data_IF_128340128627
#
_entry.id   IF_128340128627
#
_cell.length_a   1.000
_cell.length_b   1.000
_cell.length_c   1.000
_cell.angle_alpha   90.00
_cell.angle_beta   90.00
_cell.angle_gamma   90.00
#
_symmetry.space_group_name_H-M   'P 1'
#
loop_
_entity.id
_entity.type
_entity.pdbx_description
1 polymer ?
#
# COMPACT_ATOMS: atom_id res chain seq x y z
N UNK A 1 3.88 11.25 16.16
CA UNK A 1 4.94 10.73 15.30
C UNK A 1 5.15 9.54 15.99
N UNK A 2 5.10 8.25 15.81
CA UNK A 2 6.17 6.82 15.85
C UNK A 2 6.59 6.59 14.60
N UNK A 3 7.89 7.46 14.60
CA UNK A 3 8.65 6.63 13.28
C UNK A 3 8.93 4.93 13.49
N UNK A 4 8.01 3.95 12.90
CA UNK A 4 8.40 3.03 12.89
C UNK A 4 9.52 2.17 11.60
N UNK A 5 10.97 2.28 12.09
CA UNK A 5 11.55 1.60 10.77
C UNK A 5 12.06 -0.12 11.88
N UNK A 6 11.65 -0.84 10.75
CA UNK A 6 11.83 -2.00 11.91
C UNK A 6 11.89 -2.91 10.52
N UNK A 7 12.77 -4.09 10.45
CA UNK A 7 12.85 -5.04 9.49
C UNK A 7 11.96 -5.98 9.77
N UNK A 8 11.28 -6.86 8.24
CA UNK A 8 10.75 -7.80 8.20
C UNK A 8 10.80 -8.80 9.11
N UNK A 9 10.04 -8.89 10.15
CA UNK A 9 10.04 -9.79 11.54
C UNK A 9 8.60 -11.02 10.71
N UNK A 10 9.56 -12.16 11.59
CA UNK A 10 8.20 -13.50 11.78
C UNK A 10 7.02 -13.40 11.96
N UNK A 11 5.79 -14.36 11.85
CA UNK A 11 4.80 -13.42 12.06
C UNK A 11 4.30 -13.59 13.88
N UNK A 12 5.31 -14.28 14.60
CA UNK A 12 5.18 -14.19 15.97
C UNK A 12 5.49 -12.38 16.47
N UNK A 13 6.26 -11.85 15.52
CA UNK A 13 6.87 -10.63 16.03
C UNK A 13 5.83 -9.45 15.99
N UNK A 14 4.76 -9.69 14.54
CA UNK A 14 3.99 -8.71 13.73
C UNK A 14 3.09 -9.05 15.21
N UNK A 15 2.55 -9.98 15.29
CA UNK A 15 1.10 -10.19 16.60
C UNK A 15 1.56 -9.18 18.18
N UNK A 16 3.05 -9.70 18.34
CA UNK A 16 3.49 -8.93 19.72
C UNK A 16 3.70 -7.45 19.60
N UNK A 17 4.13 -7.01 18.39
CA UNK A 17 3.77 -5.36 17.64
C UNK A 17 2.49 -4.66 18.29
N UNK A 18 1.48 -5.53 17.93
CA UNK A 18 0.44 -5.36 17.43
C UNK A 18 -0.50 -5.54 19.39
N UNK A 19 -0.30 -6.40 19.76
CA UNK A 19 -0.07 -6.74 21.24
C UNK A 19 0.16 -5.38 21.96
N UNK A 20 1.27 -5.01 21.72
CA UNK A 20 1.67 -3.89 22.15
C UNK A 20 1.25 -2.49 21.71
N UNK A 21 1.19 -2.68 20.42
CA UNK A 21 0.49 -1.31 20.24
C UNK A 21 -0.99 -0.84 20.88
N UNK A 22 -1.50 -2.16 20.85
CA UNK A 22 -3.32 -2.23 21.51
C UNK A 22 -2.94 -1.91 22.83
N UNK A 23 -1.84 -2.36 23.82
CA UNK A 23 -1.97 -1.91 24.94
C UNK A 23 -1.52 -0.29 25.32
N UNK A 24 -0.97 0.18 24.31
CA UNK A 24 -0.33 1.40 24.90
C UNK A 24 -1.71 2.40 24.18
N UNK A 25 -2.47 1.47 23.56
CA UNK A 25 -3.99 2.38 22.99
C UNK A 25 -4.74 2.40 24.24
N UNK A 26 -5.09 0.99 24.76
CA UNK A 26 -5.67 0.78 25.89
C UNK A 26 -5.29 1.21 27.20
N UNK A 27 -3.95 1.67 27.42
CA UNK A 27 -2.89 2.49 28.33
C UNK A 27 -3.74 4.02 28.27
N UNK A 28 -3.49 4.83 27.11
CA UNK A 28 -3.84 5.78 26.74
C UNK A 28 -5.46 5.92 26.88
N UNK A 29 -6.17 5.40 26.85
CA UNK A 29 -7.89 5.40 26.94
C UNK A 29 -8.29 4.91 28.15
N UNK A 30 -7.26 4.11 29.15
CA UNK A 30 -7.24 3.99 30.08
C UNK A 30 -7.42 4.85 31.10
N UNK A 31 -6.20 5.76 31.25
CA UNK A 31 -5.98 7.09 31.91
C UNK A 31 -7.09 7.78 31.60
N UNK A 32 -7.72 7.79 30.57
CA UNK A 32 -8.35 8.63 29.88
C UNK A 32 -10.15 8.67 30.90
N UNK A 33 -10.11 7.31 31.00
CA UNK A 33 -11.46 6.99 31.76
C UNK A 33 -11.27 7.24 33.74
N UNK A 34 -9.99 6.78 34.17
CA UNK A 34 -9.68 6.91 35.45
C UNK A 34 -9.72 8.41 35.47
N UNK A 35 -9.15 9.42 34.88
CA UNK A 35 -9.17 10.46 35.01
C UNK A 35 -10.63 11.46 35.13
N UNK A 36 -11.07 10.73 34.54
CA UNK A 36 -12.93 11.44 34.06
C UNK A 36 -13.77 10.78 35.68
N UNK A 37 -13.09 9.96 35.79
CA UNK A 37 -13.56 9.20 37.32
C UNK A 37 -13.28 10.19 38.15
N UNK A 38 -12.14 10.11 38.26
CA UNK A 38 -11.86 11.21 39.22
C UNK A 38 -12.22 12.29 39.63
N UNK A 39 -12.32 13.19 38.38
CA UNK A 39 -12.75 14.66 37.97
C UNK A 39 -14.35 14.49 38.01
N UNK A 40 -15.60 13.33 37.87
CA UNK A 40 -16.68 13.41 38.18
C UNK A 40 -17.04 13.44 39.76
N UNK A 41 -15.90 12.53 40.47
CA UNK A 41 -16.19 12.39 41.76
C UNK A 41 -15.81 13.61 42.33
N UNK A 42 -14.95 14.68 42.11
CA UNK A 42 -14.47 15.86 42.34
C UNK A 42 -15.63 16.53 42.63
N UNK A 43 -16.28 17.04 41.01
CA UNK A 43 -17.28 18.07 40.95
C UNK A 43 -19.01 17.50 41.68
N UNK A 44 -18.80 15.97 42.35
CA UNK A 44 -20.10 15.96 43.01
C UNK A 44 -20.25 16.24 44.75
N UNK A 45 -18.64 16.91 44.88
CA UNK A 45 -18.46 17.18 46.97
C UNK A 45 -18.37 19.25 46.92
N UNK A 46 -18.95 19.50 46.27
CA UNK A 46 -18.78 20.78 46.19
C UNK A 46 -20.34 21.22 45.99
N UNK A 47 -21.08 21.65 47.09
CA UNK A 47 -22.28 22.74 47.48
C UNK A 47 -22.59 23.51 48.69
N UNK A 48 -22.15 24.61 48.97
CA UNK A 48 -22.19 25.84 49.61
C UNK A 48 -20.83 25.97 50.29
N UNK A 49 -19.82 27.02 50.06
CA UNK A 49 -20.66 28.05 51.20
C UNK A 49 -19.91 29.63 50.26
N UNK A 50 -19.93 30.51 50.85
CA UNK A 50 -20.17 32.23 50.46
C UNK A 50 -18.73 32.97 50.44
N UNK A 51 -18.02 33.72 49.81
CA UNK A 51 -17.53 34.80 50.30
C UNK A 51 -16.07 34.83 49.89
N UNK A 52 -15.43 35.42 49.04
CA UNK A 52 -14.37 36.73 49.05
C UNK A 52 -12.98 36.17 49.41
N UNK A 53 -12.20 37.03 47.90
CA UNK A 53 -10.32 37.69 48.32
C UNK A 53 -9.28 36.68 47.38
N UNK A 54 -8.92 36.83 46.75
CA UNK A 54 -7.74 37.88 45.79
C UNK A 54 -7.03 36.32 45.98
N UNK A 55 -6.39 36.29 44.84
CA UNK A 55 -4.51 36.01 44.42
C UNK A 55 -4.33 34.77 44.90
N UNK A 56 -2.82 34.19 43.71
CA UNK A 56 -2.04 33.26 43.51
C UNK A 56 -2.11 32.28 42.29
N UNK A 57 -1.55 32.68 41.79
CA UNK A 57 -0.71 32.00 40.69
C UNK A 57 -0.29 30.58 41.01
N UNK A 58 -0.71 29.57 40.73
CA UNK A 58 0.14 28.16 40.82
C UNK A 58 -0.34 27.85 39.37
N UNK A 59 0.65 27.49 38.67
CA UNK A 59 0.77 26.77 37.27
C UNK A 59 1.32 25.48 37.99
N UNK A 60 0.21 24.42 38.13
CA UNK A 60 0.45 22.94 38.27
C UNK A 60 0.20 22.70 36.64
N UNK A 61 1.25 21.55 36.16
CA UNK A 61 1.04 21.31 34.86
C UNK A 61 -0.67 20.33 34.19
N UNK A 62 -0.98 21.01 33.91
CA UNK A 62 -2.00 20.20 33.02
C UNK A 62 -1.88 19.08 32.11
N UNK A 63 -1.97 17.57 32.95
CA UNK A 63 -2.01 16.61 31.28
C UNK A 63 -2.91 17.11 30.87
N UNK A 64 -2.96 17.56 29.40
CA UNK A 64 -3.96 17.87 28.72
C UNK A 64 -4.70 16.16 28.25
N UNK A 65 -5.49 15.94 28.47
CA UNK A 65 -6.65 14.79 27.98
C UNK A 65 -6.37 14.95 26.27
N UNK A 66 -5.99 13.92 25.81
CA UNK A 66 -5.71 14.09 23.97
C UNK A 66 -7.22 14.28 23.42
N UNK A 67 -7.93 15.48 22.35
CA UNK A 67 -9.02 16.04 22.16
C UNK A 67 -9.51 15.26 21.19
N UNK A 68 -10.74 14.90 20.94
CA UNK A 68 -11.56 14.18 19.59
C UNK A 68 -10.63 14.30 18.59
N UNK A 69 -9.89 14.98 18.38
CA UNK A 69 -9.49 14.89 17.13
C UNK A 69 -7.81 13.81 17.30
N UNK A 70 -7.04 14.59 18.61
CA UNK A 70 -5.81 13.83 18.76
C UNK A 70 -6.39 12.61 18.43
N UNK A 71 -7.74 11.75 19.32
CA UNK A 71 -7.69 10.31 19.53
C UNK A 71 -8.09 9.33 17.85
N UNK A 72 -9.18 10.45 17.31
CA UNK A 72 -8.71 10.01 15.94
C UNK A 72 -7.31 10.25 15.05
N UNK A 73 -6.41 10.79 15.42
CA UNK A 73 -5.25 10.64 14.53
C UNK A 73 -4.74 9.43 14.82
N UNK A 74 -4.46 9.67 15.95
CA UNK A 74 -4.14 8.60 16.87
C UNK A 74 -4.04 7.08 16.54
N UNK A 75 -5.71 6.71 15.91
CA UNK A 75 -6.29 5.35 15.47
C UNK A 75 -6.16 5.39 14.08
N UNK A 76 -5.99 6.61 13.41
CA UNK A 76 -5.06 6.29 12.02
C UNK A 76 -3.99 5.68 12.01
N UNK A 77 -3.22 6.42 12.78
CA UNK A 77 -1.78 6.08 12.65
C UNK A 77 -1.61 4.56 12.98
N UNK A 78 -2.12 4.10 13.72
CA UNK A 78 -2.71 2.68 14.39
C UNK A 78 -2.79 1.73 13.57
N UNK A 79 -4.04 2.03 12.60
CA UNK A 79 -4.32 1.47 11.50
C UNK A 79 -3.28 1.43 10.36
N UNK A 80 -3.05 2.50 10.14
CA UNK A 80 -1.52 2.83 8.96
C UNK A 80 -0.32 1.69 9.26
N UNK A 81 0.32 1.83 10.57
CA UNK A 81 1.01 0.97 10.72
C UNK A 81 0.82 -0.28 10.81
N UNK A 82 -0.06 -1.01 11.25
CA UNK A 82 -0.46 -2.36 11.03
C UNK A 82 -0.98 -2.53 9.84
N UNK A 83 -1.40 -2.19 8.64
CA UNK A 83 -1.54 -2.44 7.60
C UNK A 83 -0.20 -2.92 6.66
N UNK A 84 0.46 -1.06 6.91
CA UNK A 84 2.00 -1.60 6.33
C UNK A 84 2.54 -2.71 6.62
N UNK A 85 2.50 -3.40 7.93
CA UNK A 85 3.21 -4.30 8.69
C UNK A 85 2.44 -5.58 8.46
N UNK A 86 1.36 -5.52 7.22
CA UNK A 86 0.85 -6.91 6.49
C UNK A 86 -0.34 -7.38 7.41
N UNK A 87 -0.74 -6.82 8.69
CA UNK A 87 -1.76 -6.95 9.35
C UNK A 87 -3.36 -6.39 9.09
N UNK A 88 -4.32 -7.45 8.67
CA UNK A 88 -5.49 -6.33 7.75
C UNK A 88 -6.90 -7.83 8.46
N UNK A 89 -6.53 -8.38 10.22
CA UNK A 89 -7.49 -8.92 10.39
C UNK A 89 -9.05 -8.34 10.80
N UNK A 90 -9.88 -9.36 11.26
CA UNK A 90 -10.86 -8.80 11.70
C UNK A 90 -10.83 -7.30 12.61
N UNK A 91 -9.97 -7.45 13.76
CA UNK A 91 -9.28 -5.81 14.56
C UNK A 91 -9.32 -4.61 13.79
N UNK A 92 -8.56 -4.60 12.59
CA UNK A 92 -8.17 -3.89 12.18
C UNK A 92 -9.38 -3.50 11.33
N UNK A 93 -10.02 -4.71 10.55
CA UNK A 93 -12.05 -4.13 9.80
C UNK A 93 -12.64 -3.41 10.74
N UNK A 94 -12.43 -3.71 12.06
CA UNK A 94 -13.33 -2.95 13.38
C UNK A 94 -13.01 -1.45 13.97
N UNK A 95 -11.51 -1.08 13.60
CA UNK A 95 -11.09 -0.47 13.64
C UNK A 95 -10.98 0.48 12.52
N UNK A 96 -11.08 0.13 10.89
CA UNK A 96 -11.37 1.10 9.81
C UNK A 96 -12.66 1.32 10.02
N UNK A 97 -13.79 0.19 10.51
CA UNK A 97 -15.74 0.81 10.57
C UNK A 97 -15.22 2.02 11.40
N UNK A 98 -14.78 1.73 12.97
CA UNK A 98 -14.26 3.05 13.87
C UNK A 98 -13.86 4.53 13.06
N UNK A 99 -13.42 4.44 12.10
CA UNK A 99 -12.68 5.78 11.28
C UNK A 99 -13.91 5.95 10.34
N UNK A 100 -14.94 5.03 10.06
CA UNK A 100 -15.61 5.38 9.19
C UNK A 100 -15.53 5.25 7.63
N UNK A 101 -14.80 4.06 7.22
CA UNK A 101 -14.82 3.04 6.21
C UNK A 101 -15.62 2.46 6.21
N UNK A 102 -16.51 2.17 4.95
CA UNK A 102 -17.67 1.29 4.98
C UNK A 102 -16.56 -0.05 4.86
N UNK A 103 -18.17 -1.15 5.38
CA UNK A 103 -17.97 -2.61 5.62
C UNK A 103 -17.05 -3.04 3.82
N UNK A 104 -17.74 -2.70 2.67
CA UNK A 104 -17.00 -3.12 1.32
C UNK A 104 -16.65 -1.62 0.81
N UNK A 105 -14.99 -1.63 0.44
CA UNK A 105 -14.84 -0.44 -0.42
C UNK A 105 -13.66 -0.61 -1.14
N UNK A 106 -13.60 -0.54 -2.50
CA UNK A 106 -12.28 -0.34 -3.24
C UNK A 106 -11.33 0.71 -2.47
N UNK A 107 -9.87 0.66 -2.86
CA UNK A 107 -9.07 1.69 -2.59
C UNK A 107 -7.58 1.64 -3.73
N UNK A 108 -6.74 2.57 -3.67
CA UNK A 108 -5.42 2.76 -4.22
C UNK A 108 -4.96 3.73 -3.19
N UNK A 109 -3.26 3.44 -2.96
CA UNK A 109 -1.90 4.07 -2.62
C UNK A 109 -1.53 4.59 -3.26
N UNK A 110 -1.30 6.20 -2.54
CA UNK A 110 0.01 7.08 -3.07
C UNK A 110 0.82 7.13 -2.22
N UNK A 111 2.17 7.02 -2.87
CA UNK A 111 3.18 7.93 -1.56
C UNK A 111 4.03 8.18 -2.60
N UNK A 112 5.11 9.35 -1.55
CA UNK A 112 6.06 10.19 -2.39
C UNK A 112 6.27 10.94 -1.11
N UNK A 113 7.29 11.92 -1.28
CA UNK A 113 8.66 12.55 -0.31
C UNK A 113 7.18 14.13 -0.42
N UNK A 114 7.17 14.52 0.75
CA UNK A 114 6.33 15.99 0.85
C UNK A 114 7.44 16.97 0.69
N UNK A 115 7.02 17.94 -0.02
CA UNK A 115 7.38 19.28 -0.81
C UNK A 115 7.46 19.53 0.68
N UNK A 116 9.12 20.61 0.81
CA UNK A 116 9.44 20.96 1.64
C UNK A 116 9.69 20.23 3.08
N UNK A 117 9.59 18.76 3.06
CA UNK A 117 9.20 17.84 4.14
C UNK A 117 8.13 18.08 5.10
N UNK A 118 7.05 18.94 5.36
CA UNK A 118 6.16 19.05 5.68
C UNK A 118 5.28 18.47 5.47
N UNK A 119 5.30 17.36 6.16
CA UNK A 119 3.74 15.50 6.35
C UNK A 119 2.68 16.87 6.65
N UNK A 120 2.56 17.07 7.04
CA UNK A 120 1.33 17.75 8.15
C UNK A 120 0.64 18.61 6.76
N UNK A 121 1.28 19.57 6.11
CA UNK A 121 0.63 20.26 5.40
C UNK A 121 0.40 19.08 3.86
N UNK A 122 1.47 18.33 3.57
CA UNK A 122 1.00 17.42 2.52
C UNK A 122 -0.67 16.60 2.60
N UNK A 123 -0.16 16.76 3.60
CA UNK A 123 -1.61 15.37 4.69
C UNK A 123 -2.60 16.20 4.25
N UNK A 124 -2.53 17.49 4.58
CA UNK A 124 -4.15 18.20 5.07
C UNK A 124 -4.07 18.54 3.08
N UNK A 125 -3.07 18.77 2.16
CA UNK A 125 -3.42 18.97 0.89
C UNK A 125 -4.21 18.14 0.04
N UNK A 126 -4.06 16.67 0.55
CA UNK A 126 -4.42 15.70 -0.02
C UNK A 126 -5.43 15.31 0.18
N UNK A 127 -5.70 15.58 1.61
CA UNK A 127 -7.40 15.31 2.04
C UNK A 127 -8.53 16.41 1.57
N UNK A 128 -7.74 17.93 1.32
CA UNK A 128 -8.30 18.83 0.56
C UNK A 128 -8.88 18.51 -0.97
N UNK A 129 -7.99 17.80 -1.45
CA UNK A 129 -8.04 17.96 -2.80
C UNK A 129 -8.75 16.52 -3.06
N UNK A 130 -9.00 15.30 -2.75
CA UNK A 130 -10.73 14.68 -2.32
C UNK A 130 -11.91 15.43 -2.54
N UNK A 131 -12.33 14.59 -3.83
CA UNK A 131 -14.22 14.65 -3.54
C UNK A 131 -14.72 14.87 -1.86
N UNK A 132 -15.88 15.39 -2.04
CA UNK A 132 -16.25 15.28 -0.62
C UNK A 132 -17.67 13.86 -1.55
N UNK A 133 -17.88 12.67 -0.85
CA UNK A 133 -18.36 11.59 -0.91
C UNK A 133 -19.80 11.94 -1.15
N UNK A 134 -20.52 11.24 -1.90
CA UNK A 134 -22.24 11.71 -1.95
C UNK A 134 -22.96 10.57 -1.02
N UNK A 135 -21.99 9.45 -0.51
CA UNK A 135 -22.53 8.67 0.51
C UNK A 135 -22.86 8.79 1.78
N UNK A 136 -22.34 10.18 1.86
CA UNK A 136 -22.41 10.73 3.37
C UNK A 136 -21.09 10.20 4.14
N UNK A 137 -19.82 9.48 3.83
CA UNK A 137 -18.95 8.71 4.90
C UNK A 137 -18.29 9.97 4.94
N UNK A 138 -17.40 9.84 6.31
CA UNK A 138 -17.02 10.98 6.85
C UNK A 138 -15.79 10.84 5.93
N UNK A 139 -14.82 9.98 5.75
CA UNK A 139 -13.24 9.05 5.27
C UNK A 139 -13.11 8.56 4.13
N UNK A 140 -11.90 9.58 3.24
CA UNK A 140 -11.99 9.59 1.96
C UNK A 140 -10.57 8.77 1.55
N UNK A 141 -9.49 8.95 2.75
CA UNK A 141 -8.41 8.21 3.12
C UNK A 141 -7.55 8.29 4.10
N UNK A 142 -6.46 6.97 4.22
CA UNK A 142 -6.45 6.61 5.63
C UNK A 142 -4.61 7.02 4.90
N UNK A 143 -3.76 8.18 6.13
CA UNK A 143 -2.79 8.80 5.69
C UNK A 143 -1.26 8.27 6.66
N UNK A 144 -0.21 7.70 6.67
CA UNK A 144 0.77 7.02 7.50
C UNK A 144 2.49 7.64 6.78
N UNK A 145 3.24 7.69 7.64
CA UNK A 145 4.46 7.87 7.29
C UNK A 145 5.12 6.68 7.64
N UNK A 146 6.35 6.67 6.12
CA UNK A 146 7.03 5.12 6.23
C UNK A 146 8.44 5.54 5.56
N UNK A 147 9.32 5.37 6.52
CA UNK A 147 10.47 5.29 5.79
C UNK A 147 10.98 6.91 5.22
N UNK A 148 10.60 7.85 5.58
CA UNK A 148 10.29 9.27 5.47
C UNK A 148 9.46 9.76 4.00
N UNK A 149 8.56 8.82 3.53
CA UNK A 149 7.77 8.65 2.70
C UNK A 149 6.38 8.68 3.30
N UNK A 150 5.42 9.91 2.79
CA UNK A 150 4.23 10.37 2.98
C UNK A 150 3.48 9.19 2.11
N UNK A 151 2.40 8.11 2.87
CA UNK A 151 1.66 7.38 1.57
C UNK A 151 -0.12 7.82 2.77
N UNK A 152 -0.70 7.97 1.22
CA UNK A 152 -2.17 7.92 1.39
C UNK A 152 -2.61 7.09 0.73
N UNK A 153 -3.57 5.77 1.27
CA UNK A 153 -4.47 4.58 0.82
C UNK A 153 -5.79 5.82 1.16
N UNK A 154 -6.34 5.53 -0.39
CA UNK A 154 -7.94 6.63 -0.91
C UNK A 154 -8.28 6.06 -1.61
N UNK A 155 -9.94 5.73 -0.78
CA UNK A 155 -11.00 5.48 -1.86
C UNK A 155 -11.30 5.41 -2.78
N UNK A 156 -11.86 4.61 -4.06
CA UNK A 156 -11.96 4.53 -4.96
C UNK A 156 -13.60 4.00 -5.78
N UNK A 157 -13.69 5.27 -6.22
CA UNK A 157 -15.21 5.17 -6.51
C UNK A 157 -16.21 5.85 -7.59
N UNK A 158 -16.83 6.36 -8.12
CA UNK A 158 -17.74 6.50 -9.32
C UNK A 158 -16.96 8.25 -9.43
N UNK A 159 -17.04 8.91 -8.24
CA UNK A 159 -16.67 10.27 -8.06
C UNK A 159 -14.66 10.30 -7.79
N UNK A 160 -14.45 9.26 -7.54
CA UNK A 160 -12.66 9.32 -7.43
C UNK A 160 -11.97 8.08 -8.45
N UNK A 161 -11.74 8.44 -9.54
CA UNK A 161 -10.89 7.34 -10.35
C UNK A 161 -9.54 7.25 -10.14
N UNK A 162 -8.86 6.35 -9.97
CA UNK A 162 -7.42 5.87 -9.70
C UNK A 162 -6.54 7.06 -10.54
N UNK A 163 -7.12 7.75 -12.07
CA UNK A 163 -6.37 9.09 -12.45
C UNK A 163 -6.38 9.98 -11.57
N UNK A 164 -7.39 10.43 -11.03
CA UNK A 164 -7.81 11.78 -10.19
C UNK A 164 -6.69 11.40 -9.27
N UNK A 165 -6.79 10.35 -8.47
CA UNK A 165 -5.48 9.95 -7.03
C UNK A 165 -4.25 10.40 -7.72
N UNK A 166 -3.70 10.01 -9.11
CA UNK A 166 -2.69 10.42 -9.62
C UNK A 166 -2.50 11.95 -9.84
N UNK A 167 -3.50 12.45 -10.28
CA UNK A 167 -3.75 13.80 -10.29
C UNK A 167 -3.38 14.34 -9.07
N UNK A 168 -4.06 13.90 -8.05
CA UNK A 168 -3.46 14.84 -6.65
C UNK A 168 -2.12 14.25 -6.11
N UNK A 169 -1.58 12.89 -6.27
CA UNK A 169 0.22 12.75 -5.98
C UNK A 169 0.63 13.86 -6.67
N UNK A 170 0.82 13.87 -8.18
CA UNK A 170 1.43 14.77 -8.74
C UNK A 170 1.45 16.04 -8.25
N UNK A 171 0.81 17.15 -7.50
CA UNK A 171 0.19 18.34 -7.13
C UNK A 171 0.65 18.57 -5.53
N UNK A 172 0.68 17.53 -5.00
CA UNK A 172 0.74 17.37 -3.10
C UNK A 172 2.08 16.50 -2.85
N UNK A 173 3.12 15.84 -3.78
CA UNK A 173 4.40 15.37 -3.58
C UNK A 173 5.56 16.18 -4.29
N UNK A 174 6.49 16.26 -3.79
CA UNK A 174 7.81 16.78 -4.24
C UNK A 174 8.15 15.78 -5.89
N UNK A 175 7.57 16.54 -6.98
CA UNK A 175 8.47 16.44 -8.44
C UNK A 175 9.70 15.94 -8.43
N UNK A 176 10.77 16.49 -7.75
CA UNK A 176 12.15 16.29 -8.01
C UNK A 176 12.09 14.83 -7.12
N UNK A 177 11.51 14.39 -6.87
CA UNK A 177 11.44 13.05 -5.92
C UNK A 177 10.61 11.66 -6.37
N UNK A 178 10.67 10.04 -6.51
CA UNK A 178 9.32 9.50 -6.58
C UNK A 178 8.24 9.56 -6.33
N UNK A 179 7.51 9.62 -7.16
CA UNK A 179 5.98 9.61 -6.65
C UNK A 179 5.49 7.95 -7.54
N UNK A 180 4.73 7.63 -6.27
CA UNK A 180 4.13 5.69 -6.62
C UNK A 180 2.79 6.13 -6.39
N UNK A 181 1.86 5.16 -7.36
CA UNK A 181 0.79 4.92 -7.35
C UNK A 181 0.80 3.33 -7.19
N UNK A 182 -0.08 2.89 -6.12
CA UNK A 182 -0.39 1.49 -5.78
C UNK A 182 -1.66 1.06 -6.67
N UNK A 183 -1.95 -0.31 -6.76
CA UNK A 183 -2.78 -0.72 -7.59
C UNK A 183 -4.10 -0.68 -7.19
N UNK A 184 -4.88 -1.20 -7.50
CA UNK A 184 -6.18 -0.99 -6.92
C UNK A 184 -6.89 -2.53 -6.56
N UNK A 185 -7.20 -2.08 -4.83
CA UNK A 185 -7.77 -3.31 -4.23
C UNK A 185 -8.82 -3.06 -3.42
N UNK A 186 -8.98 -4.30 -2.69
CA UNK A 186 -10.41 -4.01 -2.07
C UNK A 186 -10.24 -4.52 -0.46
N UNK A 187 -11.28 -3.50 0.42
CA UNK A 187 -11.52 -3.64 1.87
C UNK A 187 -10.03 -3.60 2.07
N UNK A 188 -10.15 -4.77 3.57
CA UNK A 188 -8.81 -3.80 4.46
C UNK A 188 -7.51 -5.30 3.88
N UNK A 189 -7.86 -6.11 3.88
CA UNK A 189 -6.64 -6.58 2.81
C UNK A 189 -5.82 -6.42 2.02
N UNK A 190 -6.94 -6.03 1.04
CA UNK A 190 -6.41 -5.12 -0.13
C UNK A 190 -5.93 -3.40 0.23
N UNK A 191 -6.14 -2.83 0.87
CA UNK A 191 -5.26 -1.77 1.73
C UNK A 191 -4.04 -2.11 2.10
N UNK A 192 -3.74 -3.25 3.05
CA UNK A 192 -2.42 -3.72 3.33
C UNK A 192 -2.02 -4.02 2.22
N UNK A 193 -1.96 -4.56 1.29
CA UNK A 193 -1.39 -4.64 -0.28
C UNK A 193 -0.63 -3.59 -0.50
N UNK A 194 -1.90 -2.97 -0.84
CA UNK A 194 -2.00 -1.41 -1.69
C UNK A 194 -0.75 -0.74 -1.18
N UNK A 195 -0.89 -0.58 0.25
CA UNK A 195 0.43 0.36 0.89
C UNK A 195 1.63 -0.72 0.84
N UNK A 196 2.25 -1.94 0.93
CA UNK A 196 3.30 -2.59 1.06
C UNK A 196 3.30 -2.15 -0.43
N UNK A 197 2.51 -2.75 -1.49
CA UNK A 197 2.85 -2.36 -2.73
C UNK A 197 3.99 -1.02 -3.29
N UNK A 198 3.52 -0.03 -2.30
CA UNK A 198 3.89 1.14 -2.53
C UNK A 198 5.53 1.70 -1.75
N UNK A 199 5.09 0.93 -0.51
CA UNK A 199 6.52 1.05 0.38
C UNK A 199 7.22 0.14 -0.25
N UNK A 200 7.34 -1.04 -0.90
CA UNK A 200 8.17 -2.11 -1.63
C UNK A 200 8.63 -1.58 -2.97
N UNK A 201 7.63 -0.35 -3.80
CA UNK A 201 8.14 -0.35 -4.66
C UNK A 201 9.23 1.23 -4.78
N UNK A 202 8.75 2.39 -3.86
CA UNK A 202 9.65 3.07 -3.70
C UNK A 202 11.21 2.66 -2.73
N UNK A 203 11.10 1.42 -2.17
CA UNK A 203 12.73 0.92 -1.51
C UNK A 203 13.11 0.43 -2.83
N UNK A 204 12.69 -0.21 -3.75
CA UNK A 204 13.09 -0.65 -5.17
C UNK A 204 13.71 0.14 -5.75
N UNK A 205 12.83 1.46 -6.23
CA UNK A 205 13.73 2.69 -6.40
C UNK A 205 15.00 3.17 -6.06
N UNK A 206 15.41 2.91 -4.93
CA UNK A 206 16.48 3.14 -4.71
C UNK A 206 17.38 2.57 -5.07
N UNK A 207 17.12 1.64 -6.09
CA UNK A 207 18.71 0.76 -6.75
C UNK A 207 18.23 0.67 -7.64
N UNK A 208 17.01 1.66 -8.41
CA UNK A 208 16.55 1.62 -9.91
C UNK A 208 17.34 2.41 -10.47
N UNK A 209 18.49 1.97 -11.39
CA UNK A 209 19.27 2.84 -12.48
C UNK A 209 18.36 3.63 -13.68
N UNK A 210 17.40 2.92 -13.79
CA UNK A 210 16.59 2.97 -15.33
C UNK A 210 15.64 4.28 -15.24
N UNK A 211 15.54 5.08 -16.07
CA UNK A 211 14.33 5.63 -15.99
C UNK A 211 12.78 5.24 -15.99
N UNK A 212 12.41 5.44 -14.78
CA UNK A 212 10.66 5.34 -14.91
C UNK A 212 9.51 6.49 -14.83
N UNK A 213 8.74 6.05 -15.52
CA UNK A 213 7.70 7.01 -15.63
C UNK A 213 6.85 7.56 -14.33
N UNK A 214 6.76 8.84 -14.43
CA UNK A 214 6.50 9.39 -13.39
C UNK A 214 4.68 10.39 -13.24
N UNK A 215 4.51 9.83 -12.67
CA UNK A 215 3.98 9.22 -10.89
C UNK A 215 4.03 7.83 -11.87
N UNK A 216 5.00 6.81 -10.97
CA UNK A 216 5.08 4.96 -11.29
C UNK A 216 4.28 4.45 -10.37
N UNK A 217 3.60 3.34 -11.58
CA UNK A 217 3.25 2.51 -10.93
C UNK A 217 3.68 1.37 -9.84
N UNK A 218 3.37 0.51 -9.25
CA UNK A 218 4.00 -0.26 -8.44
C UNK A 218 3.64 -1.50 -9.86
N UNK A 219 3.48 -1.68 -10.63
CA UNK A 219 3.91 -2.52 -11.88
C UNK A 219 4.67 -2.45 -12.61
N UNK A 220 5.30 -0.94 -12.41
CA UNK A 220 6.49 -0.79 -13.33
C UNK A 220 7.89 -1.49 -12.71
N UNK A 221 7.62 -1.73 -11.20
CA UNK A 221 8.62 -2.27 -10.28
C UNK A 221 8.42 -3.90 -10.02
N UNK A 222 7.55 -4.28 -10.66
CA UNK A 222 7.15 -6.13 -10.29
C UNK A 222 8.43 -6.92 -10.67
N UNK A 223 9.78 -6.74 -10.82
CA UNK A 223 10.89 -7.84 -11.09
C UNK A 223 11.51 -7.66 -9.90
N UNK A 224 11.84 -6.07 -9.59
CA UNK A 224 12.77 -5.71 -8.49
C UNK A 224 11.89 -5.74 -7.65
N UNK A 225 10.95 -6.02 -6.69
CA UNK A 225 10.01 -5.82 -5.62
C UNK A 225 10.03 -7.35 -5.39
N UNK A 226 10.09 -8.06 -6.70
CA UNK A 226 9.77 -9.39 -6.51
C UNK A 226 11.36 -10.37 -5.70
N UNK A 227 12.45 -9.64 -7.28
CA UNK A 227 13.69 -9.95 -5.89
C UNK A 227 14.27 -10.13 -4.73
N UNK A 228 13.78 -8.58 -4.14
CA UNK A 228 13.70 -7.87 -2.60
C UNK A 228 12.65 -9.02 -1.89
N UNK A 229 11.82 -9.61 -2.14
CA UNK A 229 11.04 -10.43 -1.76
C UNK A 229 9.63 -10.14 -1.41
N UNK A 230 9.35 -9.57 -2.11
CA UNK A 230 7.57 -9.40 -2.27
C UNK A 230 6.79 -9.89 -2.75
N UNK A 231 5.95 -10.96 -2.22
CA UNK A 231 5.43 -11.86 -2.25
C UNK A 231 4.62 -11.37 -2.76
N UNK A 232 3.85 -10.35 -3.05
CA UNK A 232 2.35 -10.11 -3.67
C UNK A 232 2.67 -9.42 -5.47
N UNK A 233 4.23 -9.33 -5.06
CA UNK A 233 4.90 -8.73 -6.84
C UNK A 233 4.91 -10.11 -7.35
N UNK A 234 5.51 -11.70 -6.66
CA UNK A 234 5.79 -12.71 -7.30
C UNK A 234 4.35 -13.20 -7.86
N UNK A 235 3.55 -13.06 -7.05
CA UNK A 235 2.32 -13.60 -6.85
C UNK A 235 0.93 -12.53 -8.49
N UNK A 236 1.56 -11.93 -8.40
CA UNK A 236 1.12 -10.63 -9.60
C UNK A 236 2.00 -10.96 -11.10
N UNK A 237 2.91 -11.09 -11.13
CA UNK A 237 3.79 -11.25 -12.16
C UNK A 237 3.40 -13.13 -12.40
N UNK A 238 3.33 -13.85 -11.44
CA UNK A 238 2.58 -14.93 -11.91
C UNK A 238 1.24 -15.11 -12.61
N UNK A 239 -0.01 -14.79 -11.49
CA UNK A 239 -1.38 -14.95 -12.16
C UNK A 239 -1.49 -13.56 -12.94
N UNK A 240 -1.09 -12.66 -13.27
CA UNK A 240 -1.50 -11.41 -14.24
C UNK A 240 -1.07 -11.70 -15.34
N UNK A 241 0.40 -12.26 -15.37
CA UNK A 241 1.29 -12.64 -16.53
C UNK A 241 1.73 -13.95 -17.21
N UNK A 242 2.40 -15.02 -16.14
CA UNK A 242 2.22 -16.11 -16.70
C UNK A 242 1.27 -17.38 -16.62
N UNK A 243 0.24 -16.85 -15.53
CA UNK A 243 -0.93 -17.71 -15.78
C UNK A 243 -1.88 -17.33 -16.67
N UNK A 244 -2.18 -16.13 -16.89
CA UNK A 244 -2.50 -15.72 -18.27
C UNK A 244 -1.96 -15.88 -19.51
N UNK A 245 -0.92 -15.78 -19.58
CA UNK A 245 0.26 -16.76 -20.96
C UNK A 245 -0.30 -18.18 -21.54
N UNK A 246 -0.52 -18.51 -20.22
CA UNK A 246 -0.33 -20.16 -20.18
C UNK A 246 -1.89 -20.70 -20.39
N UNK A 247 -2.94 -19.65 -20.08
CA UNK A 247 -4.38 -20.33 -20.16
C UNK A 247 -4.94 -21.72 -19.76
N UNK A 248 -5.96 -22.05 -19.72
CA UNK A 248 -6.68 -22.93 -19.95
C UNK A 248 -6.37 -24.41 -21.30
N UNK A 249 -5.92 -23.63 -22.55
CA UNK A 249 -6.06 -24.59 -23.41
C UNK A 249 -4.26 -24.78 -23.47
N UNK A 250 -3.77 -26.18 -22.96
CA UNK A 250 -2.48 -26.48 -22.97
C UNK A 250 -1.83 -26.58 -24.55
N UNK A 251 -2.67 -26.49 -25.76
CA UNK A 251 -2.11 -26.55 -27.04
C UNK A 251 -2.19 -25.22 -27.58
N UNK A 252 -2.75 -24.26 -26.70
CA UNK A 252 -2.54 -22.59 -26.80
C UNK A 252 -0.43 -22.37 -27.03
N UNK A 253 -0.26 -22.31 -28.60
CA UNK A 253 1.18 -21.89 -28.26
C UNK A 253 1.86 -20.04 -27.56
N UNK A 254 1.08 -19.54 -27.33
CA UNK A 254 0.90 -18.07 -26.87
C UNK A 254 2.02 -18.00 -25.65
N UNK A 255 2.16 -18.82 -24.93
CA UNK A 255 3.30 -18.76 -23.40
C UNK A 255 4.87 -19.50 -24.36
N UNK A 256 4.73 -20.23 -25.35
CA UNK A 256 5.40 -20.78 -25.74
C UNK A 256 6.41 -20.06 -26.74
N UNK A 257 5.53 -19.59 -27.46
CA UNK A 257 5.97 -18.58 -28.74
C UNK A 257 6.86 -16.94 -27.31
N UNK A 258 6.24 -16.66 -26.93
CA UNK A 258 7.09 -15.42 -26.10
C UNK A 258 7.95 -15.98 -25.18
N UNK A 259 7.98 -17.43 -24.55
CA UNK A 259 9.59 -17.83 -24.23
C UNK A 259 10.52 -17.91 -25.52
N UNK A 260 10.02 -18.47 -25.95
CA UNK A 260 11.27 -18.96 -27.05
C UNK A 260 11.67 -17.78 -28.20
N UNK A 261 10.86 -16.44 -28.03
CA UNK A 261 10.74 -15.30 -28.01
C UNK A 261 12.19 -14.16 -27.46
N UNK A 262 11.83 -14.53 -26.34
CA UNK A 262 12.66 -14.04 -24.86
C UNK A 262 13.93 -14.53 -25.72
N UNK A 263 13.96 -16.01 -25.54
CA UNK A 263 15.27 -16.85 -25.13
C UNK A 263 16.15 -16.94 -26.55
N UNK A 264 15.57 -15.87 -27.73
CA UNK A 264 16.11 -15.43 -28.77
C UNK A 264 16.65 -14.56 -29.04
N UNK A 265 16.73 -14.29 -27.52
CA UNK A 265 17.09 -12.72 -27.87
C UNK A 265 16.05 -11.56 -28.27
N UNK A 266 14.74 -12.15 -28.79
CA UNK A 266 13.87 -10.88 -28.73
C UNK A 266 13.51 -10.55 -30.44
N UNK A 267 14.45 -11.81 -31.44
CA UNK A 267 14.92 -12.12 -32.61
C UNK A 267 13.30 -12.90 -32.86
N UNK A 268 12.49 -12.10 -34.28
CA UNK A 268 11.55 -12.52 -34.86
C UNK A 268 12.07 -13.87 -35.80
N UNK A 269 12.99 -13.50 -36.38
CA UNK A 269 13.41 -14.62 -37.57
C UNK A 269 14.21 -16.15 -36.75
N UNK A 270 14.60 -15.23 -35.67
CA UNK A 270 15.62 -17.17 -35.07
C UNK A 270 13.95 -17.73 -34.37
N UNK A 271 13.39 -17.06 -33.75
CA UNK A 271 12.04 -17.48 -32.97
C UNK A 271 11.32 -18.30 -33.93
N UNK A 272 10.84 -17.66 -35.01
CA UNK A 272 9.99 -18.22 -36.30
C UNK A 272 11.14 -19.75 -36.68
N UNK A 273 12.09 -19.53 -37.11
CA UNK A 273 12.99 -20.83 -37.13
C UNK A 273 12.84 -21.59 -35.97
N UNK A 274 12.93 -21.61 -34.86
CA UNK A 274 12.78 -22.16 -33.77
C UNK A 274 11.53 -23.16 -34.07
N UNK A 275 10.47 -22.12 -33.94
CA UNK A 275 9.49 -22.76 -34.07
C UNK A 275 8.37 -23.11 -35.31
N UNK A 276 9.51 -23.00 -36.51
CA UNK A 276 8.43 -24.02 -37.34
C UNK A 276 7.79 -23.57 -38.58
N UNK A 277 7.58 -21.74 -38.08
CA UNK A 277 6.20 -20.92 -38.08
C UNK A 277 7.02 -20.46 -38.59
N UNK A 278 6.06 -19.03 -39.80
CA UNK A 278 6.21 -17.91 -40.49
C UNK A 278 6.04 -16.82 -39.64
N UNK A 279 7.21 -15.92 -40.03
CA UNK A 279 7.57 -14.57 -38.70
C UNK A 279 6.26 -13.85 -38.68
N UNK A 280 5.44 -13.86 -39.55
CA UNK A 280 3.91 -12.84 -39.19
C UNK A 280 3.39 -14.06 -37.98
N UNK A 281 3.24 -14.97 -38.28
CA UNK A 281 2.74 -15.59 -37.05
C UNK A 281 3.54 -15.81 -35.61
N UNK A 282 4.25 -15.23 -35.86
CA UNK A 282 5.45 -14.68 -34.21
C UNK A 282 4.39 -13.31 -34.04
N UNK A 283 4.78 -12.23 -34.83
CA UNK A 283 4.61 -11.08 -34.43
C UNK A 283 3.02 -11.79 -33.92
N UNK A 284 1.62 -12.13 -34.88
CA UNK A 284 0.46 -11.99 -34.08
C UNK A 284 0.11 -12.41 -33.04
N UNK A 285 1.09 -14.16 -32.50
CA UNK A 285 1.22 -14.40 -31.14
C UNK A 285 1.45 -13.36 -30.49
N UNK A 286 2.82 -12.52 -30.39
CA UNK A 286 3.30 -11.54 -29.73
C UNK A 286 2.32 -10.75 -29.56
N UNK A 287 1.70 -9.81 -30.54
CA UNK A 287 0.49 -8.89 -30.36
C UNK A 287 -0.73 -9.85 -29.40
N UNK A 288 -1.12 -10.96 -29.86
CA UNK A 288 -2.34 -11.93 -28.61
C UNK A 288 -1.40 -11.40 -27.51
N UNK A 289 -0.28 -12.09 -27.07
CA UNK A 289 -0.09 -12.03 -25.54
C UNK A 289 0.40 -10.50 -24.80
N UNK A 290 0.48 -10.10 -25.67
CA UNK A 290 -0.17 -8.28 -25.19
C UNK A 290 -1.48 -7.66 -24.80
N UNK A 291 -2.39 -8.28 -25.61
CA UNK A 291 -3.82 -8.52 -25.34
C UNK A 291 -3.99 -8.82 -24.11
N UNK A 292 -3.65 -10.23 -23.88
CA UNK A 292 -4.14 -10.76 -22.58
C UNK A 292 -3.13 -10.45 -21.29
N UNK A 293 -1.90 -10.19 -21.37
CA UNK A 293 -1.28 -9.74 -19.87
C UNK A 293 -1.16 -8.30 -19.90
N UNK A 294 -1.02 -7.49 -20.75
CA UNK A 294 -1.06 -5.91 -21.14
C UNK A 294 0.79 -5.68 -21.32
N UNK A 295 1.58 -6.82 -21.76
CA UNK A 295 3.24 -6.50 -22.11
C UNK A 295 3.29 -6.82 -22.95
N UNK A 296 4.26 -6.10 -23.64
CA UNK A 296 4.82 -6.14 -24.88
C UNK A 296 6.58 -6.46 -24.72
N UNK A 297 6.49 -8.01 -24.97
CA UNK A 297 7.75 -8.70 -25.19
C UNK A 297 8.54 -7.99 -26.16
N UNK A 298 8.52 -6.73 -27.32
CA UNK A 298 9.27 -6.41 -28.11
C UNK A 298 9.85 -5.11 -27.27
N UNK A 299 9.38 -4.20 -26.43
CA UNK A 299 10.11 -3.62 -25.69
C UNK A 299 11.03 -3.89 -24.76
N UNK A 300 12.04 -3.85 -24.07
CA UNK A 300 13.22 -4.38 -23.27
C UNK A 300 12.69 -4.13 -21.92
N UNK A 301 12.01 -3.56 -21.60
CA UNK A 301 11.53 -4.00 -20.22
C UNK A 301 10.53 -4.44 -20.00
N UNK A 302 9.27 -4.65 -20.60
CA UNK A 302 8.44 -5.50 -20.47
C UNK A 302 8.51 -6.74 -20.89
N UNK A 303 9.68 -7.22 -21.57
CA UNK A 303 10.95 -8.11 -22.10
C UNK A 303 10.88 -8.91 -20.69
N UNK A 304 11.61 -7.93 -19.85
CA UNK A 304 12.48 -8.41 -18.64
C UNK A 304 11.17 -8.83 -17.42
N UNK A 305 10.38 -8.07 -17.57
CA UNK A 305 8.86 -8.44 -17.02
C UNK A 305 8.55 -9.51 -17.17
N UNK A 306 8.24 -9.99 -18.32
CA UNK A 306 7.67 -11.35 -19.09
C UNK A 306 8.77 -12.36 -18.70
N UNK A 307 9.94 -11.85 -18.87
CA UNK A 307 11.16 -13.05 -18.22
C UNK A 307 10.92 -13.10 -17.02
N UNK A 308 10.90 -12.46 -16.51
CA UNK A 308 10.77 -12.96 -14.74
C UNK A 308 9.44 -13.90 -14.52
N UNK A 309 8.38 -12.95 -14.95
CA UNK A 309 7.11 -13.94 -14.81
C UNK A 309 7.54 -15.31 -15.25
N UNK A 310 7.82 -15.41 -16.16
CA UNK A 310 8.12 -17.04 -16.77
C UNK A 310 9.00 -17.36 -15.94
N UNK A 311 9.48 -16.99 -15.56
CA UNK A 311 10.68 -17.96 -14.77
C UNK A 311 10.03 -17.92 -13.68
N UNK A 312 9.50 -17.54 -12.60
CA UNK A 312 8.82 -17.62 -11.42
C UNK A 312 7.92 -18.63 -11.67
N UNK A 313 7.08 -18.25 -12.77
CA UNK A 313 5.86 -19.38 -13.47
C UNK A 313 6.01 -20.97 -13.08
N UNK A 314 7.31 -20.64 -14.05
CA UNK A 314 7.88 -22.03 -13.57
C UNK A 314 8.84 -22.85 -12.88
N UNK A 315 9.13 -22.00 -11.55
CA UNK A 315 9.35 -22.35 -10.55
C UNK A 315 8.79 -23.25 -9.85
N UNK A 316 7.34 -22.69 -10.08
CA UNK A 316 6.13 -22.79 -8.46
C UNK A 316 5.64 -24.01 -9.12
N UNK A 317 5.28 -24.05 -10.48
CA UNK A 317 5.29 -25.45 -11.67
C UNK A 317 5.36 -26.56 -11.03
N UNK A 318 6.99 -26.47 -11.01
CA UNK A 318 8.00 -27.00 -10.70
C UNK A 318 7.97 -27.98 -8.98
N UNK A 319 7.09 -26.83 -8.13
CA UNK A 319 7.27 -27.28 -6.73
C UNK A 319 8.50 -26.68 -5.82
N UNK A 320 9.52 -25.86 -6.75
CA UNK A 320 10.66 -25.31 -6.18
C UNK A 320 10.74 -24.41 -5.21
N UNK A 321 9.52 -23.70 -5.39
CA UNK A 321 9.60 -22.70 -4.27
C UNK A 321 9.65 -23.01 -2.84
N UNK A 322 10.46 -22.19 -2.29
CA UNK A 322 10.97 -22.44 -0.72
C UNK A 322 10.05 -21.48 -0.22
N UNK A 323 8.38 -21.81 0.56
CA UNK A 323 7.94 -20.73 1.78
C UNK A 323 9.22 -20.91 2.59
N UNK A 324 9.37 -19.58 3.19
CA UNK A 324 10.27 -19.59 4.13
C UNK A 324 9.68 -19.39 5.21
N UNK A 325 8.55 -20.40 5.13
CA UNK A 325 7.98 -21.41 6.37
C UNK A 325 7.50 -21.81 7.50
N UNK A 326 8.20 -23.15 6.59
CA UNK A 326 7.65 -25.07 7.35
C UNK A 326 9.29 -25.43 6.91
N UNK A 327 10.33 -25.56 8.20
CA UNK A 327 11.02 -26.05 8.48
C UNK A 327 11.30 -26.60 10.23
#
# INVERSE_FOLDING_TARGET
MVSSSVHAGSGGERKDLLDLLMVRLAAMLGDDVLDRAHTAAAGRSASNTVADTADAHKDSPHTLSPGPTDARTLLESIVFACLAEGIDDERIVSLMHLLGWPGSFICCSIAGTPAQHDVSVCAASIRTSLPARQDGTPQDCLIGEHDGHLIALVRVDDETSPDQVAGIAKTCFDPAEPICLGPTRQNASGASHAIQAVINALFAMRACTRDVPQPMRTEDLLPERALMGDEDARDELIGSIYEALKGDNPDDPTLLTVSIFLDSGASLDATARALSVHPNTVRYRLKRATEICGWDATDTREAYILSTAITLGRLRDAGMWRDNGER
#
